data_IF_620043851098
#
_entry.id   IF_620043851098
#
_cell.length_a   1.000
_cell.length_b   1.000
_cell.length_c   1.000
_cell.angle_alpha   90.00
_cell.angle_beta   90.00
_cell.angle_gamma   90.00
#
_symmetry.space_group_name_H-M   'P 1'
#
loop_
_entity.id
_entity.type
_entity.pdbx_description
1 polymer ?
#
# COMPACT_ATOMS: atom_id res chain seq x y z
N UNK A 1 2.06 -16.67 -17.46
CA UNK A 1 2.80 -15.79 -17.39
C UNK A 1 3.66 -15.40 -16.23
N UNK A 2 4.75 -14.87 -16.48
CA UNK A 2 5.72 -14.19 -15.49
C UNK A 2 5.54 -12.45 -15.15
N UNK A 3 4.62 -11.99 -13.93
CA UNK A 3 4.62 -10.70 -14.05
C UNK A 3 5.69 -10.31 -13.36
N UNK A 4 6.12 -9.02 -13.93
CA UNK A 4 7.36 -8.10 -13.07
C UNK A 4 6.70 -6.87 -12.77
N UNK A 5 7.07 -6.94 -11.22
CA UNK A 5 7.19 -5.51 -10.92
C UNK A 5 8.53 -4.63 -10.51
N UNK A 6 8.00 -3.73 -11.13
CA UNK A 6 10.06 -2.60 -11.69
C UNK A 6 9.47 -1.34 -10.71
N UNK A 7 10.70 -0.37 -10.87
CA UNK A 7 10.16 0.92 -10.54
C UNK A 7 9.65 1.02 -9.34
N UNK A 8 9.75 0.60 -7.98
CA UNK A 8 9.22 0.74 -6.64
C UNK A 8 10.49 2.04 -5.62
N UNK A 9 11.25 2.73 -6.69
CA UNK A 9 11.95 3.49 -6.00
C UNK A 9 11.16 5.16 -5.23
N UNK A 10 9.98 5.32 -5.53
CA UNK A 10 9.30 6.10 -4.39
C UNK A 10 8.49 5.45 -3.32
N UNK A 11 8.29 3.90 -3.16
CA UNK A 11 7.61 3.93 -2.20
C UNK A 11 7.70 3.75 -0.93
N UNK A 12 7.38 3.99 0.28
CA UNK A 12 7.04 3.79 1.12
C UNK A 12 6.74 5.39 1.95
N UNK A 13 7.19 6.26 1.22
CA UNK A 13 6.83 7.74 1.94
C UNK A 13 6.24 7.91 3.04
N UNK A 14 5.96 8.63 3.96
CA UNK A 14 5.23 8.65 4.97
C UNK A 14 3.74 8.96 4.92
N UNK A 15 4.33 10.29 4.14
CA UNK A 15 2.40 10.84 3.59
C UNK A 15 1.76 9.79 2.92
N UNK A 16 0.82 9.71 2.83
CA UNK A 16 -0.39 9.18 2.04
C UNK A 16 -0.61 9.85 0.75
N UNK A 17 0.18 9.45 -0.58
CA UNK A 17 -0.20 10.08 -1.79
C UNK A 17 -0.55 9.02 -2.91
N UNK A 18 -2.26 8.62 -3.00
CA UNK A 18 -2.96 8.19 -4.04
C UNK A 18 -2.52 8.63 -5.68
N UNK A 19 -1.85 8.00 -6.10
CA UNK A 19 -0.90 7.63 -7.52
C UNK A 19 -1.17 6.47 -8.03
N UNK A 20 -1.64 6.99 -9.27
CA UNK A 20 -2.09 5.51 -10.16
C UNK A 20 -2.48 5.93 -11.28
N UNK A 21 -2.74 5.12 -12.17
CA UNK A 21 -3.31 5.31 -13.67
C UNK A 21 -4.46 4.71 -14.21
N UNK A 22 -4.84 3.59 -12.87
CA UNK A 22 -5.87 2.50 -13.51
C UNK A 22 -7.14 2.98 -12.69
N UNK A 23 -7.66 3.77 -12.32
CA UNK A 23 -8.57 4.69 -11.66
C UNK A 23 -10.38 3.97 -12.39
N UNK A 24 -10.28 3.24 -13.18
CA UNK A 24 -11.58 2.09 -13.15
C UNK A 24 -11.62 1.63 -12.32
N UNK A 25 -10.87 0.63 -11.31
CA UNK A 25 -10.74 0.30 -9.97
C UNK A 25 -11.44 1.00 -8.86
N UNK A 26 -11.71 2.51 -8.99
CA UNK A 26 -11.68 3.20 -7.70
C UNK A 26 -12.69 3.05 -7.22
N UNK A 27 -13.13 2.85 -5.95
CA UNK A 27 -14.23 2.75 -5.03
C UNK A 27 -14.62 1.24 -4.97
N UNK A 28 -13.75 0.53 -6.10
CA UNK A 28 -14.60 -0.90 -6.43
C UNK A 28 -14.29 -1.84 -5.16
N UNK A 29 -14.88 -3.03 -4.60
CA UNK A 29 -14.33 -3.97 -3.74
C UNK A 29 -13.04 -4.46 -4.17
N UNK A 30 -12.60 -4.74 -3.37
CA UNK A 30 -11.28 -5.48 -3.24
C UNK A 30 -11.42 -6.73 -3.13
N UNK A 31 -10.88 -7.39 -4.00
CA UNK A 31 -11.07 -8.92 -4.41
C UNK A 31 -10.39 -9.93 -2.64
N UNK A 32 -11.67 -10.98 -2.55
CA UNK A 32 -11.30 -11.17 -1.00
C UNK A 32 -9.99 -12.06 -1.06
N UNK A 33 -9.30 -12.54 -2.09
CA UNK A 33 -8.11 -13.49 -2.20
C UNK A 33 -6.82 -12.43 -1.90
N UNK A 34 -7.20 -10.85 -2.46
CA UNK A 34 -6.23 -9.90 -2.23
C UNK A 34 -5.87 -9.26 -0.42
N UNK A 35 -7.57 -9.68 -0.31
CA UNK A 35 -7.76 -9.04 1.18
C UNK A 35 -7.25 -10.13 2.45
N UNK A 36 -7.31 -11.07 1.77
CA UNK A 36 -6.45 -12.55 2.62
C UNK A 36 -5.47 -12.17 3.01
N UNK A 37 -4.77 -11.82 1.48
CA UNK A 37 -3.28 -11.72 1.70
C UNK A 37 -2.64 -10.49 2.48
N UNK A 38 -3.37 -9.16 2.21
CA UNK A 38 -3.36 -7.62 2.72
C UNK A 38 -3.31 -8.03 4.56
N UNK A 39 -4.36 -9.16 5.23
CA UNK A 39 -4.71 -9.75 6.37
C UNK A 39 -3.41 -10.02 7.16
N UNK A 40 -2.58 -11.23 5.71
CA UNK A 40 -1.84 -11.83 6.50
C UNK A 40 -0.30 -11.44 6.60
N UNK A 41 -0.73 -10.32 5.46
CA UNK A 41 0.54 -9.02 5.46
C UNK A 41 0.64 -7.96 7.19
N UNK A 42 -0.50 -8.20 7.35
CA UNK A 42 -0.93 -7.32 8.88
C UNK A 42 -0.46 -8.11 9.21
N UNK A 43 -0.49 -9.68 9.66
CA UNK A 43 -0.18 -10.26 10.98
C UNK A 43 1.57 -10.09 11.00
N UNK A 44 2.01 -10.21 10.04
CA UNK A 44 3.57 -10.36 9.73
C UNK A 44 4.12 -8.99 10.54
N UNK A 45 3.59 -7.58 9.80
CA UNK A 45 3.99 -6.49 9.95
C UNK A 45 3.78 -6.68 11.59
N UNK A 46 2.93 -6.85 12.40
CA UNK A 46 2.47 -6.71 13.47
C UNK A 46 3.34 -7.56 14.84
N UNK A 47 4.17 -8.75 13.76
CA UNK A 47 5.00 -9.62 14.80
C UNK A 47 6.32 -9.41 14.25
N UNK A 48 7.01 -8.02 15.41
CA UNK A 48 8.51 -8.04 14.82
C UNK A 48 8.99 -8.93 14.90
N UNK A 49 8.99 -10.08 15.72
CA UNK A 49 10.14 -11.61 15.18
C UNK A 49 9.96 -12.23 14.18
N UNK A 50 8.96 -11.79 13.03
CA UNK A 50 8.47 -12.42 11.82
C UNK A 50 9.88 -11.68 10.78
N UNK A 51 10.03 -12.96 10.42
CA UNK A 51 11.64 -12.58 8.88
C UNK A 51 11.14 -11.27 8.17
N UNK A 52 10.26 -11.23 7.65
CA UNK A 52 9.56 -9.96 6.78
C UNK A 52 9.47 -8.65 7.91
N UNK A 53 9.16 -8.23 9.15
CA UNK A 53 9.18 -7.35 9.39
C UNK A 53 10.54 -7.32 9.57
N UNK A 54 11.37 -8.11 10.60
CA UNK A 54 12.26 -7.27 10.96
C UNK A 54 13.37 -7.16 9.33
N UNK A 55 12.88 -7.69 8.62
CA UNK A 55 13.73 -6.72 7.38
C UNK A 55 13.36 -5.69 6.78
N UNK A 56 12.40 -5.64 7.00
CA UNK A 56 11.16 -3.51 6.90
C UNK A 56 12.14 -3.28 7.85
N UNK A 57 12.19 -2.86 8.94
CA UNK A 57 12.67 -2.78 10.31
C UNK A 57 14.53 -2.39 9.72
N UNK A 58 15.00 -2.98 8.87
CA UNK A 58 16.46 -2.67 8.53
C UNK A 58 16.17 -1.42 7.82
N UNK A 59 15.06 -1.79 6.31
CA UNK A 59 15.29 -1.07 5.77
C UNK A 59 14.23 0.09 5.36
N UNK A 60 13.47 0.47 6.50
CA UNK A 60 12.74 1.29 6.60
C UNK A 60 12.94 2.17 7.71
N UNK A 61 12.68 3.74 7.78
CA UNK A 61 12.96 4.24 9.18
C UNK A 61 11.01 3.78 9.85
N UNK A 62 11.30 4.10 11.12
CA UNK A 62 9.71 3.73 12.15
C UNK A 62 8.75 4.24 11.21
N UNK A 63 8.83 5.72 10.61
CA UNK A 63 7.56 6.41 10.44
C UNK A 63 6.85 5.49 8.88
N UNK A 64 8.30 5.34 8.40
CA UNK A 64 7.63 4.58 7.16
C UNK A 64 7.32 3.27 7.27
N UNK A 65 7.52 2.45 7.98
CA UNK A 65 6.89 1.01 8.56
C UNK A 65 5.47 1.32 9.07
N UNK A 66 5.43 2.30 10.11
CA UNK A 66 3.59 2.87 11.03
C UNK A 66 3.07 3.54 9.76
N UNK A 67 3.42 3.73 9.06
CA UNK A 67 2.76 4.37 7.88
C UNK A 67 2.25 3.33 6.48
N UNK A 68 3.18 2.46 6.45
CA UNK A 68 2.65 1.16 5.89
C UNK A 68 1.69 0.65 6.79
N UNK A 69 2.04 -0.06 7.89
CA UNK A 69 0.78 -1.12 8.13
C UNK A 69 -0.33 0.04 8.66
N UNK A 70 -0.60 1.29 8.72
CA UNK A 70 -1.54 2.27 8.88
C UNK A 70 -2.27 2.24 7.37
N UNK A 71 -1.67 1.65 6.75
CA UNK A 71 -2.37 1.76 5.06
C UNK A 71 -2.93 0.16 4.87
N UNK A 72 -2.14 -0.47 5.46
CA UNK A 72 -2.34 -2.31 5.32
C UNK A 72 -3.92 -1.94 6.11
N UNK A 73 -3.92 -1.31 7.44
CA UNK A 73 -5.29 -1.28 8.26
C UNK A 73 -6.39 -0.67 7.29
N UNK A 74 -6.12 0.16 7.17
CA UNK A 74 -7.04 1.63 5.89
C UNK A 74 -7.66 0.43 4.95
N UNK A 75 -6.85 -0.45 4.26
CA UNK A 75 -7.58 -0.87 3.01
C UNK A 75 -8.39 -2.32 3.96
N UNK A 76 -7.72 -3.00 4.44
CA UNK A 76 -8.55 -4.04 5.42
C UNK A 76 -10.69 -3.69 6.00
N UNK A 77 -9.92 -2.43 6.78
CA UNK A 77 -11.16 -1.60 7.15
C UNK A 77 -12.27 -1.41 6.23
N UNK A 78 -11.94 -0.62 5.08
CA UNK A 78 -12.43 -0.29 3.89
C UNK A 78 -13.19 -1.20 2.91
N UNK A 79 -12.50 -2.37 2.57
CA UNK A 79 -12.27 -3.74 1.60
C UNK A 79 -12.70 -2.98 0.14
N UNK A 80 -12.43 -1.73 -0.23
CA UNK A 80 -12.55 -1.19 -1.56
C UNK A 80 -11.12 -0.08 -1.52
N UNK A 81 -10.99 -0.13 -3.12
CA UNK A 81 -9.80 0.53 -3.75
C UNK A 81 -10.28 1.84 -3.31
N UNK A 82 -9.11 2.48 -3.17
CA UNK A 82 -8.96 3.98 -2.67
C UNK A 82 -9.70 5.24 -3.93
N UNK A 83 -10.58 5.99 -3.43
CA UNK A 83 -11.08 7.12 -4.14
C UNK A 83 -10.29 8.53 -4.03
N UNK A 84 -10.28 9.18 -5.58
CA UNK A 84 -9.46 9.88 -5.46
C UNK A 84 -9.55 11.34 -4.22
N UNK A 85 -9.20 11.89 -3.36
CA UNK A 85 -9.66 12.95 -2.69
C UNK A 85 -9.68 14.01 -3.76
N UNK A 86 -10.53 15.09 -3.58
CA UNK A 86 -10.81 16.25 -4.54
C UNK A 86 -9.73 17.15 -4.28
N UNK A 87 -9.34 17.52 -2.97
CA UNK A 87 -8.70 18.45 -2.62
C UNK A 87 -7.14 18.31 -3.07
N UNK A 88 -6.73 16.77 -3.07
CA UNK A 88 -5.29 16.42 -3.19
C UNK A 88 -4.96 16.02 -5.10
N UNK A 89 -3.65 16.21 -5.28
CA UNK A 89 -2.91 15.71 -6.38
C UNK A 89 -3.12 14.04 -6.62
N UNK A 90 -4.16 13.87 -7.13
CA UNK A 90 -4.12 12.36 -7.38
C UNK A 90 -3.56 11.64 -8.30
N UNK A 91 -3.18 12.44 -9.54
CA UNK A 91 -2.34 11.86 -11.04
C UNK A 91 -1.54 11.72 -10.67
N UNK A 92 -0.51 10.77 -11.42
CA UNK A 92 0.94 10.69 -11.46
C UNK A 92 1.45 11.89 -11.90
N UNK A 93 3.08 11.93 -12.01
CA UNK A 93 3.57 13.07 -12.24
C UNK A 93 5.01 12.76 -12.99
N UNK A 94 5.68 13.51 -13.94
CA UNK A 94 4.86 14.70 -14.80
C UNK A 94 3.71 13.85 -15.86
N UNK A 95 2.72 14.83 -16.05
CA UNK A 95 1.73 14.83 -16.64
C UNK A 95 2.03 14.06 -18.16
N UNK A 96 1.82 12.65 -18.53
CA UNK A 96 1.74 12.25 -20.05
C UNK A 96 1.18 12.90 -21.00
#
# INVERSE_FOLDING_TARGET
ERLWAIDHGICFHTEYKLRTVIWEFSGEPIEDQLLQDLSKLQCDLKQHEEALSQKLYELLNIDEYDALLARVELLLRRRSYPVPQPHRRNYPWPPV
#
